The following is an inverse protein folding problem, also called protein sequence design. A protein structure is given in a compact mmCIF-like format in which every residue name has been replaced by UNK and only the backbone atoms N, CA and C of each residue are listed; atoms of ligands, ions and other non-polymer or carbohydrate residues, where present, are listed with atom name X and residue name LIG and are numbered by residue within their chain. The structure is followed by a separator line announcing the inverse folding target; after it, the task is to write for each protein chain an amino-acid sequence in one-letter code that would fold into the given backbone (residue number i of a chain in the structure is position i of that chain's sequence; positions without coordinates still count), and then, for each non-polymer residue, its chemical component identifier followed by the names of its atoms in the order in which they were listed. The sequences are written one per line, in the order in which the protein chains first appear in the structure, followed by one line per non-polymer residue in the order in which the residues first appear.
data_IF_475243899049
#
_entry.id   IF_475243899049
#
_cell.length_a   1.000
_cell.length_b   1.000
_cell.length_c   1.000
_cell.angle_alpha   90.00
_cell.angle_beta   90.00
_cell.angle_gamma   90.00
#
_symmetry.space_group_name_H-M   'P 1'
#
loop_
_entity.id
_entity.type
_entity.pdbx_description
1 polymer ?
#
# COMPACT_ATOMS: atom_id res chain seq x y z
N UNK A 1 -11.66 -29.40 -17.44
CA UNK A 1 -10.64 -28.38 -16.32
C UNK A 1 -11.56 -28.32 -15.18
N UNK A 2 -10.88 -29.39 -14.15
CA UNK A 2 -11.66 -29.81 -12.70
C UNK A 2 -11.48 -28.56 -12.01
N UNK A 3 -12.03 -27.83 -11.30
CA UNK A 3 -12.52 -26.96 -10.34
C UNK A 3 -12.71 -28.13 -9.18
N UNK A 4 -11.47 -27.81 -8.33
CA UNK A 4 -10.95 -28.71 -6.93
C UNK A 4 -11.62 -27.35 -6.02
N UNK A 5 -12.98 -27.93 -5.65
CA UNK A 5 -13.54 -27.36 -4.33
C UNK A 5 -12.38 -27.74 -2.84
N UNK A 6 -12.01 -26.80 -2.61
CA UNK A 6 -11.20 -27.34 -1.20
C UNK A 6 -12.33 -26.73 -0.29
N UNK A 7 -13.56 -27.66 0.65
CA UNK A 7 -13.76 -27.44 1.62
C UNK A 7 -12.93 -26.55 2.33
N UNK A 8 -12.31 -25.25 2.67
CA UNK A 8 -11.75 -24.90 3.51
C UNK A 8 -12.28 -24.96 5.32
N UNK A 9 -11.60 -25.19 6.03
CA UNK A 9 -11.73 -25.59 7.46
C UNK A 9 -12.08 -24.29 7.96
N UNK A 10 -13.47 -24.57 8.45
CA UNK A 10 -14.23 -23.90 9.51
C UNK A 10 -13.22 -23.22 10.22
N UNK A 11 -12.77 -21.82 10.05
CA UNK A 11 -11.99 -21.16 11.06
C UNK A 11 -13.60 -20.79 12.40
N UNK A 12 -13.35 -21.38 13.29
CA UNK A 12 -14.16 -20.65 14.41
C UNK A 12 -13.48 -19.93 15.11
N UNK A 13 -13.08 -18.26 14.38
CA UNK A 13 -12.93 -17.28 14.94
C UNK A 13 -13.24 -17.48 16.70
N UNK A 14 -12.30 -16.75 17.01
CA UNK A 14 -12.09 -17.30 18.80
C UNK A 14 -13.46 -15.69 19.37
N UNK A 15 -14.42 -15.99 20.09
CA UNK A 15 -15.49 -15.32 20.14
C UNK A 15 -14.95 -14.75 22.01
N UNK A 16 -14.02 -15.24 22.26
CA UNK A 16 -13.39 -14.64 23.77
C UNK A 16 -13.54 -13.09 23.64
N UNK A 17 -13.98 -12.06 24.90
CA UNK A 17 -13.13 -10.97 24.71
C UNK A 17 -11.64 -10.91 24.67
N UNK A 18 -11.41 -9.56 23.79
CA UNK A 18 -9.66 -9.27 23.89
C UNK A 18 -9.65 -8.86 25.54
N UNK A 19 -8.45 -8.39 25.83
CA UNK A 19 -8.08 -7.71 26.95
C UNK A 19 -7.39 -6.58 26.19
N UNK A 20 -7.06 -5.31 27.03
CA UNK A 20 -6.16 -4.15 27.34
C UNK A 20 -4.82 -4.30 27.09
N UNK A 21 -3.97 -5.37 27.39
CA UNK A 21 -2.63 -5.95 27.26
C UNK A 21 -2.43 -6.13 25.63
N UNK A 22 -4.10 -6.66 25.20
CA UNK A 22 -3.73 -7.16 23.96
C UNK A 22 -3.36 -6.56 23.07
N UNK A 23 -4.32 -5.29 23.39
CA UNK A 23 -4.63 -4.10 22.16
C UNK A 23 -3.35 -3.44 22.22
N UNK A 24 -2.77 -3.00 23.33
CA UNK A 24 -1.75 -2.20 23.50
C UNK A 24 -0.73 -3.33 22.89
N UNK A 25 -0.46 -4.41 22.74
CA UNK A 25 0.51 -4.98 22.15
C UNK A 25 0.14 -5.31 20.57
N UNK A 26 -0.93 -4.86 20.21
CA UNK A 26 -1.15 -4.75 18.49
C UNK A 26 -1.07 -3.09 18.19
N UNK A 27 -0.68 -2.40 19.33
CA UNK A 27 -0.42 -1.09 18.83
C UNK A 27 -1.47 -0.37 18.79
N UNK A 28 -3.00 -0.86 19.80
CA UNK A 28 -3.75 0.33 19.96
C UNK A 28 -3.38 0.94 21.36
N UNK A 29 -3.57 2.44 21.26
CA UNK A 29 -3.62 3.26 22.71
C UNK A 29 -5.08 2.45 23.75
N UNK A 30 -5.30 3.04 24.98
CA UNK A 30 -6.10 2.90 25.94
C UNK A 30 -7.36 3.56 25.63
N UNK A 31 -7.05 4.52 24.83
CA UNK A 31 -8.50 5.26 24.55
C UNK A 31 -8.72 4.74 23.20
N UNK A 32 -8.17 4.48 22.04
CA UNK A 32 -8.46 4.05 20.95
C UNK A 32 -9.83 2.13 21.50
N UNK A 33 -8.65 1.56 22.15
CA UNK A 33 -9.54 0.76 23.11
C UNK A 33 -11.09 0.50 23.62
N UNK A 34 -11.24 1.56 24.25
CA UNK A 34 -12.52 2.58 24.98
C UNK A 34 -13.01 2.53 23.86
N UNK A 35 -12.66 3.83 22.71
CA UNK A 35 -13.24 3.84 21.48
C UNK A 35 -14.12 2.86 20.76
N UNK A 36 -13.17 1.66 20.72
CA UNK A 36 -14.07 0.56 19.82
C UNK A 36 -14.51 -0.32 20.69
N UNK A 37 -14.89 -0.40 22.23
CA UNK A 37 -15.86 -0.72 23.16
C UNK A 37 -17.22 -0.53 23.22
N UNK A 38 -17.11 1.01 22.66
CA UNK A 38 -18.16 2.20 22.51
C UNK A 38 -18.69 1.76 20.86
N UNK A 39 -17.91 1.75 19.97
CA UNK A 39 -18.46 1.29 18.49
C UNK A 39 -19.23 -0.14 18.54
N UNK A 40 -18.76 -1.16 19.05
CA UNK A 40 -19.09 -2.09 19.04
C UNK A 40 -20.07 -2.14 19.81
N UNK A 41 -20.47 -1.72 21.35
CA UNK A 41 -21.22 -1.57 22.17
C UNK A 41 -20.96 -3.18 23.35
N UNK A 42 -19.96 -3.59 23.22
CA UNK A 42 -19.54 -4.11 23.64
C UNK A 42 -17.78 -4.42 23.47
N UNK A 43 -16.75 -5.68 24.10
CA UNK A 43 -15.63 -5.53 24.60
C UNK A 43 -15.41 -6.39 22.92
N UNK A 44 -14.48 -6.06 22.04
CA UNK A 44 -14.08 -6.67 21.12
C UNK A 44 -13.49 -8.37 20.68
N UNK A 45 -13.55 -9.03 20.00
CA UNK A 45 -13.09 -10.45 20.11
C UNK A 45 -11.35 -9.82 19.58
N UNK A 46 -10.44 -11.07 19.75
CA UNK A 46 -9.11 -10.73 19.47
C UNK A 46 -9.43 -10.15 17.47
N UNK A 47 -10.24 -11.06 17.13
CA UNK A 47 -9.95 -10.68 15.30
C UNK A 47 -10.42 -9.32 15.18
N UNK A 48 -11.52 -8.94 15.43
CA UNK A 48 -12.28 -7.53 15.63
C UNK A 48 -11.15 -6.87 15.99
N UNK A 49 -10.30 -6.82 17.17
CA UNK A 49 -9.44 -5.81 17.50
C UNK A 49 -8.65 -5.82 16.77
N UNK A 50 -7.83 -7.07 16.34
CA UNK A 50 -7.07 -6.96 14.97
C UNK A 50 -7.05 -6.06 14.24
N UNK A 51 -8.65 -6.26 13.56
CA UNK A 51 -8.85 -5.31 12.10
C UNK A 51 -9.23 -3.82 12.85
N UNK A 52 -9.46 -3.54 13.79
CA UNK A 52 -8.89 -1.87 14.01
C UNK A 52 -7.61 -1.67 13.93
N UNK A 53 -6.88 -2.58 14.74
CA UNK A 53 -5.48 -2.31 15.21
C UNK A 53 -4.77 -1.99 13.50
N UNK A 54 -5.39 -2.52 12.77
CA UNK A 54 -4.51 -2.47 11.36
C UNK A 54 -5.23 -1.28 10.77
N UNK A 55 -6.32 -1.11 10.79
CA UNK A 55 -7.69 -0.19 10.11
C UNK A 55 -6.77 1.46 10.76
N UNK A 56 -6.81 1.32 12.03
CA UNK A 56 -6.03 2.81 12.66
C UNK A 56 -5.09 2.99 13.09
N UNK A 57 -4.26 2.05 12.55
CA UNK A 57 -2.74 1.75 12.57
C UNK A 57 -2.41 3.71 11.62
N UNK A 58 -1.15 4.33 11.60
CA UNK A 58 -0.74 5.57 10.97
C UNK A 58 -0.42 4.62 9.22
N UNK A 59 -0.67 3.50 9.30
CA UNK A 59 -0.38 3.19 7.58
C UNK A 59 -1.81 3.43 7.27
N UNK A 60 -2.70 3.15 7.66
CA UNK A 60 -3.78 3.19 7.07
C UNK A 60 -4.57 4.51 6.85
N UNK A 61 -4.75 4.76 8.50
CA UNK A 61 -5.36 5.89 8.73
C UNK A 61 -4.91 7.62 8.75
N UNK A 62 -3.77 7.42 8.69
CA UNK A 62 -2.60 8.45 8.47
C UNK A 62 -2.99 8.92 10.18
N UNK A 63 -3.25 8.59 11.06
CA UNK A 63 -3.64 9.40 12.25
C UNK A 63 -2.55 10.23 13.12
N UNK A 64 -1.99 10.23 12.53
CA UNK A 64 -0.79 11.47 13.09
C UNK A 64 -0.38 12.08 12.07
N UNK A 65 -0.46 11.91 10.65
CA UNK A 65 0.10 12.64 9.78
C UNK A 65 -1.17 13.71 8.86
N UNK A 66 -2.22 13.11 9.34
CA UNK A 66 -3.68 13.77 8.60
C UNK A 66 -3.81 14.96 8.61
N UNK A 67 -3.72 15.76 9.66
CA UNK A 67 -3.82 17.18 9.88
C UNK A 67 -2.58 17.92 8.61
N UNK A 68 -1.51 17.43 8.28
CA UNK A 68 -0.67 18.16 7.66
C UNK A 68 -1.41 18.14 6.19
N UNK A 69 -1.82 16.77 6.03
CA UNK A 69 -2.25 16.14 4.60
C UNK A 69 -3.59 16.94 4.04
N UNK A 70 -4.22 17.24 5.36
CA UNK A 70 -5.56 18.29 5.32
C UNK A 70 -5.07 20.05 5.03
N UNK A 71 -3.82 20.05 4.40
CA UNK A 71 -2.88 21.17 4.53
C UNK A 71 -2.66 21.24 3.03
N UNK A 72 -2.50 20.66 1.74
CA UNK A 72 -2.09 20.55 1.13
C UNK A 72 -3.29 20.70 0.25
N UNK A 73 -3.05 21.52 -1.06
CA UNK A 73 -4.01 21.67 -2.23
C UNK A 73 -4.99 20.68 -2.62
N UNK A 74 -6.02 20.82 -2.76
CA UNK A 74 -6.88 19.34 -3.11
C UNK A 74 -7.64 19.81 -4.21
N UNK A 75 -7.65 20.75 -4.89
CA UNK A 75 -9.06 21.26 -5.79
C UNK A 75 -8.13 21.77 -6.99
N UNK A 76 -8.23 21.38 -8.07
CA UNK A 76 -7.97 21.98 -9.26
C UNK A 76 -8.61 21.20 -10.67
N UNK A 77 -8.39 22.10 -11.51
CA UNK A 77 -9.91 22.14 -12.58
C UNK A 77 -9.44 20.85 -13.42
N UNK A 78 -8.15 20.25 -13.64
CA UNK A 78 -8.13 19.42 -14.23
C UNK A 78 -8.01 18.01 -13.43
N UNK A 79 -8.62 18.41 -12.28
CA UNK A 79 -9.01 16.77 -11.06
C UNK A 79 -10.31 16.09 -11.80
N UNK A 80 -9.64 14.77 -12.09
CA UNK A 80 -10.83 13.94 -12.40
C UNK A 80 -11.76 13.55 -11.36
N UNK A 81 -10.48 13.00 -10.19
CA UNK A 81 -11.37 12.48 -8.90
C UNK A 81 -10.45 13.55 -7.92
N UNK A 82 -11.29 13.68 -6.88
CA UNK A 82 -10.92 13.99 -5.50
C UNK A 82 -10.13 13.77 -4.39
N UNK A 83 -9.13 14.48 -3.57
CA UNK A 83 -8.03 13.79 -3.35
C UNK A 83 -8.36 12.94 -2.33
N UNK A 84 -7.88 11.50 -2.07
CA UNK A 84 -8.16 10.91 -1.22
C UNK A 84 -9.34 10.28 -1.62
N UNK A 85 -9.89 10.00 -2.55
CA UNK A 85 -11.17 9.56 -2.47
C UNK A 85 -11.37 8.02 -2.65
N UNK A 86 -10.00 7.79 -4.38
CA UNK A 86 -9.55 6.83 -5.10
C UNK A 86 -8.14 6.08 -4.90
N UNK A 87 -8.08 5.15 -4.96
CA UNK A 87 -6.40 4.80 -4.97
C UNK A 87 -5.26 5.42 -5.59
N UNK A 88 -5.34 6.24 -6.63
CA UNK A 88 -4.37 7.07 -7.69
C UNK A 88 -5.41 8.47 -7.64
N UNK A 89 -5.01 9.50 -8.31
CA UNK A 89 -4.89 10.50 -8.78
C UNK A 89 -5.27 10.48 -10.28
N UNK A 90 -6.04 11.39 -10.68
CA UNK A 90 -6.65 11.42 -12.23
C UNK A 90 -6.73 12.71 -12.49
N UNK A 91 -5.98 13.62 -13.41
CA UNK A 91 -6.09 14.44 -13.89
C UNK A 91 -6.96 13.84 -15.44
N UNK A 92 -7.60 15.37 -15.81
CA UNK A 92 -7.39 15.34 -17.71
C UNK A 92 -6.21 16.09 -18.37
N UNK A 93 -6.42 15.31 -19.38
CA UNK A 93 -5.16 15.92 -20.29
C UNK A 93 -5.83 16.41 -21.34
N UNK A 94 -7.22 16.79 -21.71
CA UNK A 94 -7.67 17.25 -22.80
C UNK A 94 -8.23 15.76 -23.56
N UNK A 95 -9.07 16.01 -24.48
CA UNK A 95 -9.24 15.07 -25.69
C UNK A 95 -10.49 14.09 -24.89
N UNK A 96 -10.49 14.12 -23.65
CA UNK A 96 -11.16 12.86 -23.10
C UNK A 96 -10.09 11.80 -22.29
N UNK A 97 -9.06 12.25 -22.56
CA UNK A 97 -8.19 11.32 -21.99
C UNK A 97 -7.90 11.51 -20.61
N UNK A 98 -7.68 10.85 -19.30
CA UNK A 98 -7.55 10.69 -17.85
C UNK A 98 -6.05 10.16 -18.04
N UNK A 99 -5.29 10.89 -17.06
CA UNK A 99 -3.65 10.60 -16.73
C UNK A 99 -3.65 10.10 -15.20
N UNK A 100 -3.93 8.64 -14.74
CA UNK A 100 -3.70 8.34 -13.28
C UNK A 100 -2.42 8.36 -13.06
N UNK A 101 -1.92 8.49 -11.99
CA UNK A 101 -0.84 8.29 -11.36
C UNK A 101 -1.39 7.96 -9.97
N UNK A 102 -0.01 7.47 -9.21
CA UNK A 102 0.66 7.35 -8.07
C UNK A 102 2.12 6.81 -7.18
N UNK A 103 2.59 7.80 -6.55
CA UNK A 103 3.56 7.14 -5.64
C UNK A 103 3.35 7.04 -4.32
N UNK A 104 4.23 5.91 -4.16
CA UNK A 104 4.21 5.03 -2.65
C UNK A 104 5.96 4.77 -2.18
N UNK A 105 5.85 4.90 -1.31
CA UNK A 105 6.93 4.13 -0.57
C UNK A 105 7.36 2.83 -0.06
N UNK A 106 8.34 1.86 -0.84
CA UNK A 106 8.28 0.52 -0.07
C UNK A 106 9.72 0.74 0.93
N UNK A 107 9.54 1.16 2.05
CA UNK A 107 11.20 1.01 2.50
C UNK A 107 11.71 -0.03 3.42
N UNK A 108 10.85 -0.59 4.78
CA UNK A 108 11.06 -1.51 5.56
C UNK A 108 11.24 -2.61 4.54
N UNK A 109 10.37 -3.27 3.73
CA UNK A 109 10.28 -4.22 3.26
C UNK A 109 11.68 -4.50 2.25
N UNK A 110 12.08 -3.22 1.59
CA UNK A 110 13.65 -3.00 0.64
C UNK A 110 14.61 -2.97 1.40
N UNK A 111 14.87 -2.49 3.13
CA UNK A 111 15.57 -2.68 3.68
C UNK A 111 15.77 -3.85 3.91
N UNK A 112 14.96 -4.92 4.23
CA UNK A 112 15.25 -6.35 4.81
C UNK A 112 15.44 -6.96 3.55
N UNK A 113 14.80 -6.97 2.12
CA UNK A 113 15.05 -7.80 0.99
C UNK A 113 14.77 -7.01 -0.06
N UNK A 114 16.02 -6.34 -0.50
CA UNK A 114 15.67 -5.12 -1.77
C UNK A 114 15.20 -5.69 -2.86
N UNK A 115 15.25 -6.63 -3.31
CA UNK A 115 14.65 -7.21 -4.74
C UNK A 115 13.14 -7.58 -4.04
N UNK A 116 12.84 -8.40 -3.66
CA UNK A 116 11.59 -8.39 -3.22
C UNK A 116 10.75 -7.51 -3.49
N UNK A 117 11.17 -6.67 -2.33
CA UNK A 117 10.73 -5.30 -1.44
C UNK A 117 10.37 -4.50 -2.65
N UNK A 118 11.56 -3.98 -3.67
CA UNK A 118 11.15 -3.18 -4.24
C UNK A 118 9.97 -3.38 -5.65
N UNK A 119 10.44 -4.83 -6.03
CA UNK A 119 9.44 -5.51 -6.78
C UNK A 119 8.48 -5.18 -6.53
N UNK A 120 7.75 -5.94 -5.14
CA UNK A 120 6.57 -5.28 -4.69
C UNK A 120 5.98 -4.18 -4.35
N UNK A 121 6.77 -3.15 -4.24
CA UNK A 121 6.89 -1.96 -4.38
C UNK A 121 6.04 -1.49 -5.35
N UNK A 122 6.88 -2.17 -6.86
CA UNK A 122 6.30 -1.57 -8.11
C UNK A 122 4.66 -2.20 -8.55
N UNK A 123 4.54 -3.48 -8.43
CA UNK A 123 3.43 -4.37 -8.20
C UNK A 123 2.51 -3.22 -7.62
N UNK A 124 2.51 -3.13 -6.23
CA UNK A 124 1.51 -1.98 -5.70
C UNK A 124 1.00 -1.02 -6.23
N UNK A 125 1.82 0.03 -7.09
CA UNK A 125 1.76 1.23 -7.44
C UNK A 125 0.76 0.48 -9.04
N UNK A 126 1.16 -0.09 -9.20
CA UNK A 126 1.07 -0.91 -11.15
C UNK A 126 -0.82 -1.06 -10.51
N UNK A 127 -0.74 -1.57 -9.66
CA UNK A 127 -2.72 -2.30 -9.43
C UNK A 127 -2.87 -1.45 -8.87
N UNK A 128 -2.80 -0.21 -7.93
CA UNK A 128 -3.66 1.53 -7.94
C UNK A 128 -4.02 1.47 -9.49
N UNK A 129 -3.08 1.87 -10.41
CA UNK A 129 -3.42 2.33 -11.34
C UNK A 129 -4.57 1.66 -12.78
N UNK A 130 -4.15 0.10 -12.08
CA UNK A 130 -5.17 -0.77 -12.67
C UNK A 130 -6.43 -0.64 -12.23
N UNK A 131 -6.80 -0.42 -10.86
CA UNK A 131 -8.02 -0.39 -9.86
C UNK A 131 -8.70 0.83 -10.70
N UNK A 132 -7.99 1.86 -11.22
CA UNK A 132 -8.95 2.82 -11.68
C UNK A 132 -9.36 2.80 -13.22
N UNK A 133 -9.35 1.51 -13.97
CA UNK A 133 -9.10 1.51 -15.14
C UNK A 133 -8.15 2.13 -16.07
N UNK A 134 -7.61 2.43 -15.60
CA UNK A 134 -5.79 3.09 -16.14
C UNK A 134 -5.02 1.71 -16.27
N UNK A 135 -4.35 2.00 -18.21
CA UNK A 135 -3.39 1.13 -18.35
C UNK A 135 -1.98 1.78 -17.91
N UNK A 136 -1.15 1.04 -17.03
CA UNK A 136 0.35 1.67 -17.11
C UNK A 136 0.59 1.55 -18.28
N UNK A 137 1.98 2.60 -18.20
CA UNK A 137 2.72 3.21 -19.43
C UNK A 137 3.61 3.61 -19.17
N UNK A 138 4.33 4.09 -17.43
CA UNK A 138 5.79 4.37 -17.42
C UNK A 138 5.78 4.18 -15.84
N UNK A 139 7.21 4.15 -15.36
CA UNK A 139 7.09 4.41 -14.04
C UNK A 139 8.30 5.02 -13.83
N UNK A 140 8.44 5.79 -12.93
CA UNK A 140 9.16 6.33 -12.71
C UNK A 140 9.52 6.24 -11.01
N UNK A 141 11.13 6.58 -10.62
CA UNK A 141 11.27 5.75 -9.13
C UNK A 141 12.08 7.41 -8.27
N UNK A 142 11.85 7.08 -7.11
CA UNK A 142 12.95 8.55 -6.61
C UNK A 142 13.82 7.59 -5.49
N UNK A 143 14.68 7.51 -5.28
CA UNK A 143 15.27 6.38 -4.42
C UNK A 143 16.66 7.17 -3.49
N UNK A 144 16.31 6.96 -2.60
CA UNK A 144 17.58 7.36 -0.71
C UNK A 144 18.53 6.43 -0.51
N UNK A 145 19.36 6.49 -0.47
CA UNK A 145 20.23 5.76 -0.24
C UNK A 145 21.43 6.31 0.83
N UNK A 146 21.99 5.66 2.22
CA UNK A 146 22.84 5.99 2.52
C UNK A 146 24.53 5.83 1.99
N UNK A 147 25.67 6.26 2.25
CA UNK A 147 27.01 6.05 1.98
C UNK A 147 26.81 5.22 0.58
N UNK A 148 27.25 5.88 -0.42
CA UNK A 148 27.36 4.57 -1.84
C UNK A 148 28.61 4.15 -1.25
N UNK A 149 29.92 4.29 -1.07
CA UNK A 149 30.69 3.29 -0.51
C UNK A 149 30.71 2.17 0.76
N UNK A 150 29.43 2.45 1.26
CA UNK A 150 29.37 1.52 1.99
C UNK A 150 28.67 0.50 1.49
N UNK A 151 28.99 -1.52 2.44
CA UNK A 151 28.57 -2.13 1.72
C UNK A 151 27.62 -2.66 1.83
N UNK A 152 26.26 -2.25 2.94
CA UNK A 152 24.99 -2.25 2.78
C UNK A 152 24.56 -1.54 1.62
N UNK A 153 24.96 -0.34 1.65
CA UNK A 153 24.58 0.89 0.77
C UNK A 153 24.72 -0.01 -1.12
N UNK A 154 25.62 -0.76 -1.31
CA UNK A 154 26.05 -1.04 -2.16
C UNK A 154 24.90 -2.43 -2.97
N UNK A 155 24.59 -3.16 -1.48
CA UNK A 155 23.76 -4.50 -1.55
C UNK A 155 22.52 -3.95 -2.11
N UNK A 156 21.91 -2.89 -0.74
CA UNK A 156 20.84 -2.49 -1.02
C UNK A 156 20.57 -1.89 -2.73
N UNK A 157 21.15 -0.77 -3.35
CA UNK A 157 20.95 -0.36 -4.38
C UNK A 157 21.08 -1.30 -5.50
N UNK A 158 22.08 -2.43 -5.52
CA UNK A 158 21.91 -3.47 -6.59
C UNK A 158 20.62 -4.44 -6.52
N UNK A 159 20.00 -5.06 -5.20
CA UNK A 159 18.47 -5.59 -5.22
C UNK A 159 17.55 -4.61 -5.47
N UNK A 160 17.55 -4.00 -4.85
CA UNK A 160 15.88 -2.11 -5.54
C UNK A 160 16.13 -2.57 -6.97
N UNK A 161 16.90 -1.83 -7.71
CA UNK A 161 17.46 -1.67 -9.04
C UNK A 161 17.45 -2.74 -9.91
N UNK A 162 17.39 -3.93 -9.58
CA UNK A 162 17.16 -5.32 -10.06
C UNK A 162 16.00 -5.61 -9.85
N UNK A 163 14.99 -5.67 -8.75
CA UNK A 163 13.37 -5.43 -8.49
C UNK A 163 12.71 -4.48 -9.27
N UNK A 164 13.01 -3.54 -9.32
CA UNK A 164 12.50 -2.63 -9.99
C UNK A 164 12.69 -3.13 -11.29
N UNK A 165 13.62 -3.22 -12.41
CA UNK A 165 14.07 -3.61 -13.74
C UNK A 165 13.40 -4.69 -13.77
N UNK A 166 13.17 -6.14 -13.41
CA UNK A 166 12.89 -7.26 -13.47
C UNK A 166 10.98 -7.33 -13.54
N UNK A 167 10.79 -6.41 -12.26
CA UNK A 167 9.09 -6.36 -12.51
C UNK A 167 8.83 -5.50 -13.67
N UNK A 168 9.30 -4.09 -13.38
CA UNK A 168 8.98 -3.46 -15.07
C UNK A 168 8.72 -4.42 -16.46
N UNK A 169 9.78 -5.02 -16.45
CA UNK A 169 10.13 -6.09 -17.53
C UNK A 169 8.89 -7.16 -17.88
N UNK A 170 8.75 -7.90 -16.93
CA UNK A 170 7.67 -8.86 -16.65
C UNK A 170 6.34 -8.05 -16.86
N UNK A 171 6.12 -6.58 -16.58
CA UNK A 171 4.71 -6.30 -17.02
C UNK A 171 4.88 -5.25 -18.66
N UNK A 172 6.22 -5.30 -18.99
CA UNK A 172 6.07 -4.37 -20.18
C UNK A 172 6.17 -3.32 -20.03
N UNK A 173 6.64 -2.28 -18.61
CA UNK A 173 6.15 -1.07 -18.73
C UNK A 173 7.48 -0.41 -18.26
N UNK A 174 8.05 0.95 -19.25
CA UNK A 174 9.57 0.79 -19.17
C UNK A 174 9.46 2.29 -17.94
N UNK A 175 10.45 1.87 -17.52
CA UNK A 175 11.62 3.04 -16.59
C UNK A 175 11.62 4.41 -17.14
N UNK A 176 11.10 5.25 -17.07
CA UNK A 176 11.36 6.47 -17.97
C UNK A 176 11.52 7.73 -17.25
N UNK A 177 12.19 7.43 -16.34
CA UNK A 177 12.81 8.43 -15.52
C UNK A 177 12.56 8.36 -13.79
N UNK A 178 13.40 9.41 -13.21
CA UNK A 178 13.31 9.29 -11.54
C UNK A 178 14.58 9.68 -11.13
N UNK A 179 15.14 9.58 -10.16
CA UNK A 179 16.28 10.15 -9.23
C UNK A 179 16.71 9.66 -8.48
N UNK A 180 18.28 9.16 -7.96
CA UNK A 180 18.55 8.32 -6.91
C UNK A 180 19.73 9.29 -6.05
N UNK A 181 19.62 9.79 -5.03
CA UNK A 181 20.29 10.51 -3.93
C UNK A 181 20.93 9.68 -2.86
N UNK A 182 22.04 10.09 -2.38
CA UNK A 182 22.29 9.54 -0.85
C UNK A 182 22.86 10.27 -0.01
N UNK A 183 22.66 9.95 1.06
CA UNK A 183 22.54 10.98 2.39
C UNK A 183 22.88 9.77 3.24
N UNK A 184 23.66 10.55 4.57
CA UNK A 184 23.78 9.44 5.58
C UNK A 184 23.01 8.85 6.49
N UNK A 185 21.75 9.95 6.63
CA UNK A 185 20.24 9.61 7.25
C UNK A 185 19.65 8.66 6.45
N UNK A 186 19.49 7.78 5.44
CA UNK A 186 18.99 6.86 4.92
C UNK A 186 19.96 5.25 4.95
N UNK A 187 20.97 5.46 5.82
CA UNK A 187 21.79 4.53 5.50
C UNK A 187 21.48 3.27 6.14
N UNK A 188 20.29 3.24 7.47
CA UNK A 188 19.60 2.46 7.67
C UNK A 188 18.39 1.82 7.10
N UNK A 189 17.44 3.06 6.74
CA UNK A 189 16.31 2.80 6.05
C UNK A 189 16.28 3.79 4.95
N UNK A 190 16.35 2.74 3.62
CA UNK A 190 16.45 3.27 2.17
C UNK A 190 14.99 3.50 2.27
N UNK A 191 15.03 4.69 1.23
CA UNK A 191 13.83 5.55 0.75
C UNK A 191 13.85 4.95 -0.39
N UNK A 192 12.63 4.23 -1.07
CA UNK A 192 12.53 3.72 -2.12
C UNK A 192 10.81 3.82 -2.74
N UNK A 193 10.98 5.08 -3.14
CA UNK A 193 9.27 5.68 -3.66
C UNK A 193 9.10 5.09 -5.33
N UNK A 194 8.02 4.32 -5.11
CA UNK A 194 8.21 3.85 -6.92
C UNK A 194 6.73 4.55 -7.29
N UNK A 195 6.74 5.15 -8.68
CA UNK A 195 5.39 5.55 -9.20
C UNK A 195 5.70 4.82 -10.37
N UNK A 196 3.92 4.91 -10.71
CA UNK A 196 3.62 4.57 -12.13
C UNK A 196 2.41 5.32 -12.71
N UNK A 197 2.13 5.69 -14.14
CA UNK A 197 1.65 6.58 -14.61
C UNK A 197 0.57 5.75 -15.95
N UNK A 198 -0.57 6.05 -15.91
CA UNK A 198 -1.55 4.93 -16.50
C UNK A 198 -2.54 6.48 -17.41
N UNK A 199 -2.54 5.64 -18.51
CA UNK A 199 -4.13 6.63 -19.43
C UNK A 199 -5.66 5.73 -19.53
N UNK A 200 -6.02 6.04 -19.38
CA UNK A 200 -7.74 5.79 -19.12
C UNK A 200 -8.62 6.74 -20.32
N UNK A 201 -9.42 6.50 -20.89
CA UNK A 201 -10.43 7.22 -21.13
C UNK A 201 -11.26 8.34 -20.04
N UNK A 202 -11.43 9.36 -19.46
CA UNK A 202 -11.63 9.91 -18.88
C UNK A 202 -13.52 9.74 -18.66
N UNK A 203 -14.25 9.02 -18.98
CA UNK A 203 -15.11 8.83 -19.18
C UNK A 203 -15.94 7.15 -18.41
N UNK A 204 -14.23 6.71 -18.48
CA UNK A 204 -14.69 4.91 -17.86
C UNK A 204 -13.78 5.04 -17.01
N UNK A 205 -13.96 6.17 -15.89
CA UNK A 205 -12.54 5.43 -14.17
C UNK A 205 -14.22 4.51 -13.68
N UNK A 206 -13.19 3.73 -13.10
CA UNK A 206 -13.58 3.08 -12.69
C UNK A 206 -13.12 2.89 -10.52
N UNK A 207 -14.28 3.05 -10.00
CA UNK A 207 -14.39 3.17 -8.75
C UNK A 207 -13.81 1.92 -7.85
N UNK A 208 -12.88 2.33 -7.20
CA UNK A 208 -13.04 1.11 -5.92
C UNK A 208 -14.29 0.73 -4.74
N UNK A 209 -15.70 0.79 -5.32
CA UNK A 209 -16.66 0.82 -4.66
C UNK A 209 -17.71 -0.63 -4.73
N UNK A 210 -17.66 -1.18 -3.87
CA UNK A 210 -18.43 -2.00 -3.89
C UNK A 210 -19.95 -1.73 -4.03
N UNK A 211 -20.58 -2.04 -4.71
CA UNK A 211 -22.20 -1.49 -5.26
C UNK A 211 -22.73 -2.90 -5.88
N UNK A 212 -23.82 -2.84 -5.37
CA UNK A 212 -25.13 -4.08 -5.81
C UNK A 212 -25.42 -5.55 -4.47
N UNK A 213 -26.02 -5.06 -3.69
CA UNK A 213 -25.62 -6.23 -2.85
C UNK A 213 -26.47 -7.32 -3.14
N UNK A 214 -25.69 -8.55 -3.17
CA UNK A 214 -25.65 -9.75 -3.68
C UNK A 214 -24.80 -9.97 -4.93
N UNK A 215 -24.14 -9.31 -4.94
CA UNK A 215 -23.19 -9.65 -6.83
C UNK A 215 -22.14 -10.42 -5.67
N UNK A 216 -21.09 -11.10 -6.68
CA UNK A 216 -20.37 -12.07 -6.30
C UNK A 216 -18.94 -11.58 -6.27
N UNK A 217 -18.36 -11.58 -5.04
CA UNK A 217 -16.88 -11.28 -4.71
C UNK A 217 -15.85 -12.43 -4.89
N UNK A 218 -14.66 -12.63 -5.72
CA UNK A 218 -14.04 -13.11 -5.91
C UNK A 218 -12.12 -12.63 -5.65
N UNK A 219 -12.07 -14.15 -5.03
CA UNK A 219 -10.10 -13.65 -5.21
C UNK A 219 -9.70 -14.24 -5.98
N UNK A 220 -8.91 -13.19 -6.73
CA UNK A 220 -8.25 -13.68 -7.78
C UNK A 220 -6.57 -14.16 -7.38
N UNK A 221 -5.60 -14.99 -7.45
CA UNK A 221 -4.51 -15.10 -7.00
C UNK A 221 -3.51 -16.67 -6.49
N UNK A 222 -2.82 -16.68 -6.22
CA UNK A 222 -2.12 -18.00 -5.35
C UNK A 222 -2.88 -18.21 -4.36
N UNK A 223 -2.59 -18.65 -3.80
CA UNK A 223 -2.77 -19.05 -1.98
C UNK A 223 -1.99 -18.14 -0.88
N UNK A 224 -2.79 -17.62 -0.45
CA UNK A 224 -2.51 -16.50 0.93
C UNK A 224 -1.26 -17.56 1.82
N UNK A 225 -0.64 -16.72 2.57
CA UNK A 225 0.56 -17.28 3.10
C UNK A 225 -0.14 -16.47 4.86
N UNK A 226 0.89 -17.05 5.69
CA UNK A 226 0.21 -17.29 7.45
C UNK A 226 1.32 -15.77 7.82
N UNK A 227 1.15 -14.86 6.53
CA UNK A 227 1.97 -13.72 6.92
C UNK A 227 2.08 -13.10 8.12
N UNK A 228 0.68 -12.76 8.55
CA UNK A 228 0.58 -12.25 9.98
C UNK A 228 -0.51 -10.91 9.33
N UNK A 229 -1.20 -10.39 10.53
CA UNK A 229 -2.28 -9.33 10.17
C UNK A 229 -1.58 -7.92 10.09
N UNK A 230 -0.71 -7.82 10.79
CA UNK A 230 0.31 -6.68 10.94
C UNK A 230 1.16 -6.16 9.83
N UNK A 231 1.35 -6.56 8.85
CA UNK A 231 2.32 -6.56 7.38
C UNK A 231 2.51 -5.59 7.34
N UNK A 232 1.24 -4.84 6.57
CA UNK A 232 1.25 -3.62 6.40
C UNK A 232 1.73 -2.26 7.37
N UNK A 233 1.54 -2.55 8.43
CA UNK A 233 1.34 -1.48 9.54
C UNK A 233 3.05 -1.40 10.32
N UNK A 234 3.51 -2.40 10.04
CA UNK A 234 5.09 -2.92 9.88
C UNK A 234 5.98 -1.22 9.55
N UNK A 235 5.65 -1.03 8.13
CA UNK A 235 6.00 0.19 7.30
C UNK A 235 6.17 1.44 8.23
N UNK A 236 5.04 1.34 9.62
CA UNK A 236 4.79 2.90 10.03
C UNK A 236 5.97 2.63 11.26
N UNK A 237 6.12 1.70 11.58
CA UNK A 237 7.04 1.55 12.91
C UNK A 237 8.75 1.79 12.85
N UNK A 238 9.54 2.22 13.82
CA UNK A 238 10.63 2.11 14.07
C UNK A 238 11.57 0.84 13.47
N UNK A 239 12.48 0.69 12.65
CA UNK A 239 13.13 -0.38 12.74
C UNK A 239 13.70 -1.12 13.98
N UNK A 240 14.40 -0.58 14.29
CA UNK A 240 15.34 -0.50 15.55
C UNK A 240 15.22 0.72 16.59
#
# INVERSE_FOLDING_TARGET
TAFYSHSMPTITASTAPSTLIQAQDMGLTPDEFKSIEKILGRVPNFTEMCIYSVMWSEHCSYKNSIKWLKTLPKDGDQMLVKAGEENAGIIDLGDGIGCAFKIESHNHPSAIEPYQGAATGVGGINRDIFTMGARPIAQLNSLRFGDPEHPRTKWLLEGVVKGIGDYGNSFGIPVVGGEVFFDPCYQVNPLINAMSVGLLDAKEIISATANGPGNAVYIVGSDTGKDGIQGASFASKDMF
#
